data_IF_397258949287
#
_entry.id   IF_397258949287
#
_cell.length_a   1.000
_cell.length_b   1.000
_cell.length_c   1.000
_cell.angle_alpha   90.00
_cell.angle_beta   90.00
_cell.angle_gamma   90.00
#
_symmetry.space_group_name_H-M   'P 1'
#
loop_
_entity.id
_entity.type
_entity.pdbx_description
1 polymer ?
#
# COMPACT_ATOMS: atom_id res chain seq x y z
N UNK A 1 -19.48 -22.19 7.18
CA UNK A 1 -17.93 -22.62 7.63
C UNK A 1 -17.01 -22.25 6.29
N UNK A 2 -17.60 -22.97 5.35
CA UNK A 2 -16.31 -22.92 3.87
C UNK A 2 -16.64 -21.84 3.12
N UNK A 3 -17.09 -20.78 3.22
CA UNK A 3 -17.92 -19.91 2.53
C UNK A 3 -16.99 -18.69 2.63
N UNK A 4 -16.66 -18.37 4.69
CA UNK A 4 -15.82 -17.79 5.10
C UNK A 4 -14.34 -18.13 4.85
N UNK A 5 -14.62 -19.23 4.68
CA UNK A 5 -12.78 -19.80 4.70
C UNK A 5 -12.36 -19.60 3.09
N UNK A 6 -13.13 -19.36 1.97
CA UNK A 6 -13.22 -19.23 0.76
C UNK A 6 -12.72 -17.52 0.58
N UNK A 7 -13.37 -16.95 1.46
CA UNK A 7 -13.49 -15.83 1.10
C UNK A 7 -12.56 -15.00 1.84
N UNK A 8 -11.76 -15.61 2.95
CA UNK A 8 -10.74 -15.40 3.21
C UNK A 8 -9.81 -15.30 2.61
N UNK A 9 -9.20 -16.79 2.04
CA UNK A 9 -8.54 -16.99 0.98
C UNK A 9 -8.48 -15.99 -0.52
N UNK A 10 -9.72 -15.68 -1.09
CA UNK A 10 -10.16 -14.94 -2.10
C UNK A 10 -9.35 -13.54 -2.16
N UNK A 11 -9.83 -12.83 -0.67
CA UNK A 11 -9.16 -11.77 0.16
C UNK A 11 -8.01 -11.69 -0.04
N UNK A 12 -7.14 -13.01 0.52
CA UNK A 12 -5.69 -12.76 0.54
C UNK A 12 -5.25 -12.80 -0.58
N UNK A 13 -6.11 -13.26 -1.66
CA UNK A 13 -5.37 -13.47 -3.03
C UNK A 13 -5.29 -12.31 -3.97
N UNK A 14 -6.53 -11.43 -3.61
CA UNK A 14 -6.34 -9.86 -3.72
C UNK A 14 -5.46 -8.66 -3.09
N UNK A 15 -5.57 -9.32 -1.80
CA UNK A 15 -4.10 -8.08 -1.43
C UNK A 15 -3.04 -8.47 -1.47
N UNK A 16 -2.53 -10.05 -1.92
CA UNK A 16 -1.38 -10.55 -2.61
C UNK A 16 -1.13 -9.95 -3.96
N UNK A 17 -1.37 -9.56 -4.52
CA UNK A 17 -1.37 -9.08 -5.84
C UNK A 17 -1.91 -7.87 -5.83
N UNK A 18 -2.84 -7.10 -5.51
CA UNK A 18 -3.57 -5.71 -6.12
C UNK A 18 -3.15 -4.83 -4.82
N UNK A 19 -2.57 -5.73 -3.10
CA UNK A 19 -2.92 -4.67 -1.76
C UNK A 19 -2.04 -2.87 -1.77
N UNK A 20 -1.27 -2.88 -2.51
CA UNK A 20 -0.90 -1.82 -2.49
C UNK A 20 -1.24 -0.70 -3.50
N UNK A 21 -2.47 -1.35 -4.84
CA UNK A 21 -2.94 -0.68 -5.32
C UNK A 21 -3.94 -0.17 -4.62
N UNK A 22 -4.89 -1.12 -4.09
CA UNK A 22 -5.99 -0.90 -3.49
C UNK A 22 -5.87 0.20 -2.13
N UNK A 23 -5.06 -0.04 -1.11
CA UNK A 23 -4.64 1.02 -0.35
C UNK A 23 -4.82 2.32 -0.83
N UNK A 24 -4.32 2.59 -1.82
CA UNK A 24 -4.21 4.30 -2.42
C UNK A 24 -5.53 4.69 -2.87
N UNK A 25 -6.26 3.06 -3.43
CA UNK A 25 -7.67 3.91 -4.16
C UNK A 25 -8.79 3.58 -2.50
N UNK A 26 -8.12 2.79 -1.11
CA UNK A 26 -9.23 3.23 -0.25
C UNK A 26 -8.62 4.33 0.11
N UNK A 27 -7.70 5.20 0.39
CA UNK A 27 -7.33 6.43 0.42
C UNK A 27 -7.88 7.45 -0.37
N UNK A 28 -8.42 7.01 -1.47
CA UNK A 28 -9.17 8.63 -2.42
C UNK A 28 -10.32 8.25 -2.66
N UNK A 29 -11.10 6.70 -2.10
CA UNK A 29 -12.80 6.79 -1.93
C UNK A 29 -12.92 7.49 -0.49
N UNK A 30 -11.96 7.30 0.64
CA UNK A 30 -12.15 8.04 1.92
C UNK A 30 -11.88 9.46 1.39
N UNK A 31 -11.34 9.83 1.20
CA UNK A 31 -11.24 11.24 0.27
C UNK A 31 -12.51 11.63 -0.58
N UNK A 32 -12.95 11.21 -1.71
CA UNK A 32 -14.54 11.36 -2.04
C UNK A 32 -15.19 11.34 -1.05
N UNK A 33 -15.54 10.34 -0.56
CA UNK A 33 -16.62 10.54 0.59
C UNK A 33 -16.45 11.69 1.34
N UNK A 34 -15.73 12.26 1.90
CA UNK A 34 -15.50 13.20 3.02
C UNK A 34 -15.53 14.18 2.13
N UNK A 35 -14.83 14.72 1.08
CA UNK A 35 -15.24 15.71 0.04
C UNK A 35 -16.53 15.99 -0.49
N UNK A 36 -17.34 14.80 -0.68
CA UNK A 36 -18.30 14.94 -1.23
C UNK A 36 -19.64 14.81 -0.11
N UNK A 37 -19.73 14.37 0.84
CA UNK A 37 -20.36 15.40 2.60
C UNK A 37 -20.12 16.13 2.29
N UNK A 38 -19.28 16.69 2.43
CA UNK A 38 -18.51 17.97 2.85
C UNK A 38 -19.70 19.05 2.01
N UNK A 39 -19.01 18.83 0.46
CA UNK A 39 -19.31 19.51 -0.68
C UNK A 39 -20.92 19.23 -0.40
N UNK A 40 -22.25 18.53 -0.07
CA UNK A 40 -23.28 18.41 -0.20
C UNK A 40 -23.89 19.32 0.97
N UNK A 41 -23.12 19.46 2.19
CA UNK A 41 -23.27 20.40 3.60
C UNK A 41 -23.39 21.86 2.85
N UNK A 42 -22.20 21.94 2.17
CA UNK A 42 -21.82 23.63 1.69
C UNK A 42 -23.00 24.02 0.26
N UNK A 43 -23.22 22.64 -0.36
CA UNK A 43 -23.62 23.22 -1.60
C UNK A 43 -25.40 24.21 -1.45
N UNK A 44 -26.01 23.76 -0.60
CA UNK A 44 -27.42 24.72 -0.86
C UNK A 44 -27.55 25.91 -1.18
N UNK A 45 -26.08 26.43 0.43
CA UNK A 45 -26.27 27.70 0.53
C UNK A 45 -25.41 28.58 0.03
N UNK A 46 -24.57 27.79 -1.05
CA UNK A 46 -23.72 28.10 -2.50
C UNK A 46 -24.46 28.47 -3.39
N UNK A 47 -24.88 27.33 -3.77
CA UNK A 47 -26.07 27.99 -4.92
C UNK A 47 -27.35 28.39 -5.02
N UNK A 48 -27.79 28.21 -4.05
CA UNK A 48 -28.88 29.29 -3.79
C UNK A 48 -28.47 30.49 -4.04
N UNK A 49 -27.52 30.60 -3.55
CA UNK A 49 -26.83 32.81 -3.70
C UNK A 49 -26.51 32.62 -5.30
N UNK A 50 -26.70 32.09 -6.19
CA UNK A 50 -26.13 31.71 -7.89
C UNK A 50 -27.34 31.68 -8.20
N UNK A 51 -28.78 31.12 -8.00
CA UNK A 51 -29.73 30.86 -8.20
C UNK A 51 -29.30 29.42 -8.39
N UNK A 52 -29.02 28.68 -8.53
CA UNK A 52 -28.96 27.09 -9.23
C UNK A 52 -29.14 26.28 -8.13
N UNK A 53 -29.44 26.46 -7.03
CA UNK A 53 -30.04 25.19 -6.25
C UNK A 53 -30.69 24.45 -6.77
N UNK A 54 -30.92 24.24 -7.98
CA UNK A 54 -31.93 22.89 -8.38
C UNK A 54 -30.63 21.08 -8.10
N UNK A 55 -31.68 20.12 -8.15
CA UNK A 55 -30.99 19.02 -8.23
C UNK A 55 -29.84 18.55 -9.12
N UNK A 56 -29.52 19.08 -10.09
CA UNK A 56 -28.38 18.87 -10.99
C UNK A 56 -27.29 19.69 -10.55
N UNK A 57 -27.57 21.01 -10.02
CA UNK A 57 -26.84 21.91 -9.42
C UNK A 57 -26.18 20.77 -8.02
N UNK A 58 -27.00 20.59 -7.10
CA UNK A 58 -26.56 19.88 -5.81
C UNK A 58 -25.39 18.38 -6.49
N UNK A 59 -25.79 17.46 -7.30
CA UNK A 59 -25.10 16.09 -7.78
C UNK A 59 -23.73 17.16 -8.71
N UNK A 60 -23.69 17.69 -9.13
CA UNK A 60 -22.56 18.14 -9.91
C UNK A 60 -21.49 18.51 -8.33
N UNK A 61 -21.87 19.56 -7.62
CA UNK A 61 -21.32 20.28 -6.28
C UNK A 61 -20.86 18.74 -5.64
N UNK A 62 -21.64 17.93 -5.24
CA UNK A 62 -21.10 16.65 -4.47
C UNK A 62 -20.05 15.90 -5.30
N UNK A 63 -20.41 15.93 -6.78
CA UNK A 63 -19.19 15.00 -7.69
C UNK A 63 -18.00 15.93 -7.98
N UNK A 64 -17.86 17.18 -7.73
CA UNK A 64 -16.94 18.11 -8.04
C UNK A 64 -15.67 17.84 -6.42
N UNK A 65 -17.14 18.26 -5.29
CA UNK A 65 -16.22 18.13 -3.96
C UNK A 65 -16.10 16.78 -3.90
N UNK A 66 -16.52 15.87 -4.11
CA UNK A 66 -15.25 14.19 -3.82
C UNK A 66 -14.14 14.16 -5.23
N UNK A 67 -13.97 14.59 -6.03
CA UNK A 67 -12.78 14.47 -7.06
C UNK A 67 -12.22 15.48 -6.54
N UNK A 68 -12.55 16.76 -5.59
CA UNK A 68 -11.41 17.43 -4.77
C UNK A 68 -10.80 16.68 -3.58
N UNK A 69 -11.89 16.33 -2.70
CA UNK A 69 -11.33 15.80 -1.88
C UNK A 69 -10.45 14.12 -1.73
N UNK A 70 -11.16 13.58 -2.86
CA UNK A 70 -10.04 12.52 -3.42
C UNK A 70 -8.55 12.52 -4.06
N UNK A 71 -8.06 14.15 -4.54
CA UNK A 71 -7.47 14.58 -4.78
C UNK A 71 -6.30 15.03 -3.49
N UNK A 72 -7.27 15.76 -2.90
CA UNK A 72 -6.55 16.61 -1.78
C UNK A 72 -6.39 15.25 -0.48
N UNK A 73 -6.80 13.95 -0.53
CA UNK A 73 -6.86 13.17 0.27
C UNK A 73 -5.64 12.40 -0.04
N UNK A 74 -5.02 12.41 -1.56
CA UNK A 74 -3.91 11.69 -2.36
C UNK A 74 -2.85 12.77 -1.52
N UNK A 75 -2.49 14.11 -1.95
CA UNK A 75 -2.00 15.22 -1.33
C UNK A 75 -1.75 14.59 0.46
N UNK A 76 -2.43 14.48 1.11
CA UNK A 76 -2.41 14.88 2.50
C UNK A 76 -1.42 13.44 2.55
N UNK A 77 -1.86 12.23 2.34
CA UNK A 77 -1.09 11.15 2.42
C UNK A 77 0.39 11.37 2.21
N UNK A 78 0.45 11.96 0.73
CA UNK A 78 2.23 12.40 0.71
C UNK A 78 2.96 13.27 1.92
N UNK A 79 2.07 14.21 2.10
CA UNK A 79 2.73 15.13 3.34
C UNK A 79 2.31 14.48 4.62
N UNK A 80 1.65 13.46 5.11
CA UNK A 80 1.71 12.62 5.79
C UNK A 80 3.01 12.07 6.36
N UNK A 81 3.49 11.77 5.14
CA UNK A 81 4.75 10.62 5.58
C UNK A 81 5.76 10.84 5.45
N UNK A 82 5.66 12.11 4.57
CA UNK A 82 6.90 13.08 4.22
C UNK A 82 7.49 14.32 5.25
N UNK A 83 6.63 14.65 6.09
CA UNK A 83 7.00 15.40 6.81
C UNK A 83 7.52 15.02 8.22
N UNK A 84 7.06 13.79 8.83
CA UNK A 84 8.11 13.04 9.84
C UNK A 84 8.95 12.56 9.37
N UNK A 85 9.31 12.41 8.03
CA UNK A 85 10.42 11.54 7.53
C UNK A 85 11.28 12.99 7.42
N UNK A 86 11.15 13.76 7.27
CA UNK A 86 11.91 15.20 6.84
C UNK A 86 12.40 16.03 8.75
N UNK A 87 11.86 15.54 9.22
CA UNK A 87 12.21 15.86 10.69
C UNK A 87 12.60 14.92 11.00
N UNK A 88 12.93 13.70 11.31
CA UNK A 88 13.54 12.45 11.17
C UNK A 88 15.17 12.60 10.68
N UNK A 89 14.87 13.06 9.20
CA UNK A 89 16.09 13.37 8.27
C UNK A 89 17.00 14.61 9.13
N UNK A 90 16.09 15.68 8.59
CA UNK A 90 16.87 16.66 9.29
C UNK A 90 17.77 16.44 10.91
N UNK A 91 17.30 15.89 11.73
CA UNK A 91 17.86 15.39 12.81
C UNK A 91 19.11 14.54 12.76
N UNK A 92 18.97 13.71 11.60
CA UNK A 92 19.96 12.70 11.58
C UNK A 92 21.36 13.50 10.89
N UNK A 93 20.58 14.34 9.69
CA UNK A 93 21.80 15.33 9.03
C UNK A 93 22.71 15.85 10.33
N UNK A 94 22.05 16.64 11.27
CA UNK A 94 23.04 17.47 12.35
C UNK A 94 23.68 16.20 13.04
N UNK A 95 23.12 15.20 13.91
CA UNK A 95 23.81 14.36 14.00
C UNK A 95 25.21 13.79 13.65
N UNK A 96 24.83 13.22 12.23
CA UNK A 96 26.51 13.00 11.62
C UNK A 96 27.37 14.30 11.27
N UNK A 97 27.18 15.44 11.62
CA UNK A 97 28.10 16.52 11.35
C UNK A 97 28.49 16.71 12.85
N UNK A 98 27.88 17.01 14.14
CA UNK A 98 28.05 17.12 15.27
C UNK A 98 29.54 16.95 15.68
N UNK A 99 30.59 15.67 14.98
CA UNK A 99 31.72 15.51 15.24
C UNK A 99 32.45 16.13 14.84
N UNK A 100 32.12 16.94 13.57
CA UNK A 100 33.11 17.36 12.66
C UNK A 100 33.01 19.29 12.64
N UNK A 101 32.15 19.86 13.32
CA UNK A 101 31.80 21.08 12.95
C UNK A 101 31.51 21.30 14.89
N UNK A 102 32.37 21.89 15.58
CA UNK A 102 32.02 22.07 17.12
C UNK A 102 31.38 23.25 17.50
N UNK A 103 31.70 24.24 16.34
CA UNK A 103 31.15 25.53 16.71
C UNK A 103 29.82 26.07 15.64
N UNK A 104 29.06 26.38 15.96
CA UNK A 104 27.73 26.55 15.18
C UNK A 104 27.67 27.50 13.84
N UNK A 105 28.43 27.22 12.77
CA UNK A 105 27.80 27.70 11.39
C UNK A 105 26.97 27.73 10.93
N UNK A 106 26.58 28.72 9.75
CA UNK A 106 25.44 28.62 9.23
C UNK A 106 25.44 27.37 8.31
N UNK A 107 26.45 26.57 8.16
CA UNK A 107 26.85 25.02 7.53
C UNK A 107 25.57 24.12 8.54
N UNK A 108 25.47 24.19 9.28
CA UNK A 108 24.85 23.07 10.37
C UNK A 108 23.07 23.80 9.78
N UNK A 109 22.65 24.23 9.16
CA UNK A 109 21.18 24.35 8.58
C UNK A 109 20.86 23.98 7.48
N UNK A 110 22.19 24.30 6.66
CA UNK A 110 22.52 23.80 5.13
C UNK A 110 22.32 21.86 5.42
N UNK A 111 22.86 21.26 6.10
CA UNK A 111 22.77 20.12 6.07
C UNK A 111 21.59 19.77 7.09
N UNK A 112 21.38 20.05 7.55
CA UNK A 112 19.85 19.90 8.40
C UNK A 112 18.89 19.68 7.09
N UNK A 113 18.62 21.15 6.43
CA UNK A 113 17.79 21.26 5.25
C UNK A 113 17.39 19.65 4.26
N UNK A 114 19.37 19.75 4.07
CA UNK A 114 19.57 18.61 2.71
C UNK A 114 18.84 17.15 3.53
N UNK A 115 19.44 16.52 4.74
CA UNK A 115 19.31 15.15 5.13
C UNK A 115 17.29 15.69 5.95
N UNK A 116 16.82 16.71 6.26
CA UNK A 116 15.40 16.54 5.62
C UNK A 116 14.80 16.43 4.80
N UNK A 117 15.42 16.98 3.30
CA UNK A 117 14.87 16.70 2.11
C UNK A 117 15.26 15.04 1.79
N UNK A 118 16.13 14.33 1.98
CA UNK A 118 16.62 13.19 1.86
C UNK A 118 15.53 12.11 2.70
N UNK A 119 15.27 12.69 3.65
CA UNK A 119 14.56 11.79 4.52
C UNK A 119 13.22 11.86 3.92
N UNK A 120 12.98 13.17 3.71
CA UNK A 120 11.46 13.11 3.44
C UNK A 120 11.46 12.59 1.88
N UNK A 121 12.00 12.31 0.98
CA UNK A 121 12.43 11.43 -0.28
C UNK A 121 12.48 10.07 0.71
N UNK A 122 13.21 9.45 1.06
CA UNK A 122 13.35 8.25 1.80
C UNK A 122 11.95 7.76 2.39
N UNK A 123 12.03 8.45 3.23
CA UNK A 123 10.34 7.99 3.78
C UNK A 123 9.41 7.69 3.24
N UNK A 124 8.92 8.84 2.00
CA UNK A 124 8.06 8.82 1.03
C UNK A 124 8.11 7.64 0.33
N UNK A 125 9.28 6.96 -0.42
CA UNK A 125 9.74 6.28 -1.22
C UNK A 125 9.66 4.58 -0.28
N UNK A 126 10.16 4.34 0.95
CA UNK A 126 10.43 3.68 1.71
C UNK A 126 8.40 2.79 2.11
N UNK A 127 7.87 4.36 2.45
CA UNK A 127 6.35 4.03 2.58
C UNK A 127 5.43 3.33 1.55
N UNK A 128 5.81 3.38 0.38
CA UNK A 128 5.27 2.25 -0.82
C UNK A 128 5.88 1.39 -0.77
N UNK A 129 7.29 1.30 -0.37
CA UNK A 129 7.67 -0.11 -0.35
C UNK A 129 7.00 -0.95 1.21
N UNK A 130 6.85 -0.66 2.07
CA UNK A 130 6.12 -1.18 3.51
C UNK A 130 5.00 -1.66 3.15
N UNK A 131 3.94 -0.48 2.27
CA UNK A 131 2.70 -0.55 2.05
C UNK A 131 2.64 -2.17 0.87
N UNK A 132 3.66 -2.20 -0.17
CA UNK A 132 3.63 -3.29 -0.83
C UNK A 132 3.87 -4.54 0.31
N UNK A 133 4.88 -4.53 1.31
CA UNK A 133 5.34 -5.71 2.14
C UNK A 133 4.30 -5.87 2.77
N UNK A 134 3.62 -5.12 3.88
CA UNK A 134 2.44 -5.57 4.51
C UNK A 134 1.54 -6.39 3.66
N UNK A 135 0.73 -5.66 2.71
CA UNK A 135 0.12 -6.28 1.46
C UNK A 135 0.26 -7.61 1.12
N UNK A 136 1.06 -7.84 0.87
CA UNK A 136 2.06 -9.35 0.48
C UNK A 136 2.16 -9.76 1.59
N UNK A 137 2.43 -9.57 2.96
CA UNK A 137 2.39 -10.37 3.57
C UNK A 137 1.51 -11.14 4.28
N UNK A 138 0.38 -10.21 4.81
CA UNK A 138 -0.97 -10.50 5.11
C UNK A 138 -1.89 -11.09 3.73
N UNK A 139 -1.92 -10.97 2.98
CA UNK A 139 -2.59 -11.15 1.59
C UNK A 139 -1.83 -12.61 1.77
N UNK A 140 -1.01 -13.37 1.40
CA UNK A 140 -0.10 -14.28 1.71
C UNK A 140 -0.72 -15.17 2.73
N UNK A 141 -0.54 -14.48 4.43
CA UNK A 141 -0.81 -15.20 5.37
C UNK A 141 -2.24 -15.56 5.66
N UNK A 142 -3.19 -15.04 4.48
CA UNK A 142 -4.84 -15.39 4.23
C UNK A 142 -5.00 -16.01 3.42
N UNK A 143 -4.14 -15.97 2.26
CA UNK A 143 -4.38 -16.84 1.18
C UNK A 143 -3.86 -18.51 1.46
N UNK A 144 -2.50 -18.52 2.53
CA UNK A 144 -1.87 -19.94 2.73
C UNK A 144 -2.43 -20.04 3.81
N UNK A 145 -3.82 -19.87 4.31
CA UNK A 145 -4.42 -19.93 5.55
C UNK A 145 -3.74 -19.90 7.11
N UNK A 146 -2.61 -19.26 6.78
CA UNK A 146 -1.89 -19.21 8.63
C UNK A 146 -2.76 -18.14 9.52
N UNK A 147 -3.60 -17.19 8.62
CA UNK A 147 -4.54 -17.22 9.54
C UNK A 147 -5.95 -17.40 9.41
N UNK A 148 -6.45 -18.38 10.20
CA UNK A 148 -7.66 -18.34 9.98
C UNK A 148 -9.31 -17.78 11.02
N UNK A 149 -10.58 -17.92 10.27
CA UNK A 149 -11.52 -17.58 11.05
C UNK A 149 -11.60 -17.45 12.56
N UNK A 150 -10.98 -18.84 13.41
CA UNK A 150 -11.15 -19.04 14.69
C UNK A 150 -10.11 -18.31 15.64
N UNK A 151 -8.91 -17.84 14.25
CA UNK A 151 -7.72 -17.46 15.40
C UNK A 151 -8.75 -15.69 15.32
N UNK A 152 -9.28 -15.50 14.01
CA UNK A 152 -10.29 -14.13 14.46
C UNK A 152 -11.35 -14.06 15.81
N UNK A 153 -11.71 -15.67 15.96
CA UNK A 153 -12.65 -15.35 16.80
C UNK A 153 -12.32 -15.42 18.09
N UNK A 154 -11.26 -16.09 17.94
CA UNK A 154 -10.12 -16.25 19.52
C UNK A 154 -9.83 -15.22 19.82
N UNK A 155 -9.59 -14.07 18.98
CA UNK A 155 -8.93 -12.83 19.26
C UNK A 155 -9.89 -11.76 19.53
N UNK A 156 -11.42 -11.96 19.41
CA UNK A 156 -12.58 -11.26 19.85
C UNK A 156 -12.72 -11.52 21.26
N UNK A 157 -12.69 -13.07 21.43
CA UNK A 157 -12.97 -13.13 22.78
C UNK A 157 -12.33 -12.99 23.84
N UNK A 158 -10.66 -12.53 23.90
CA UNK A 158 -10.09 -11.80 24.47
C UNK A 158 -8.41 -11.59 23.52
N UNK A 159 -7.91 -10.92 24.37
CA UNK A 159 -6.20 -10.60 23.71
C UNK A 159 -5.43 -11.59 24.70
N UNK A 160 -5.43 -12.93 23.67
CA UNK A 160 -4.40 -13.71 23.88
C UNK A 160 -3.01 -13.31 23.27
N UNK A 161 -1.91 -13.15 24.63
CA UNK A 161 -0.41 -12.89 24.31
C UNK A 161 0.16 -13.64 23.65
N UNK A 162 -0.15 -14.88 23.00
CA UNK A 162 0.18 -16.04 22.17
C UNK A 162 0.97 -15.35 20.86
N UNK A 163 2.56 -15.28 20.55
CA UNK A 163 2.95 -14.86 19.63
C UNK A 163 2.61 -15.48 18.29
N UNK A 164 2.38 -14.79 17.42
CA UNK A 164 2.15 -15.35 16.06
C UNK A 164 2.94 -15.88 15.21
N UNK A 165 3.31 -16.60 15.59
CA UNK A 165 4.42 -17.51 14.80
C UNK A 165 4.62 -18.18 13.22
N UNK A 166 4.62 -17.26 12.73
CA UNK A 166 4.60 -17.51 10.89
C UNK A 166 6.07 -18.77 10.51
N UNK A 167 5.82 -19.37 10.45
CA UNK A 167 7.02 -20.57 9.52
C UNK A 167 6.77 -20.13 8.10
N UNK A 168 8.01 -19.37 7.34
CA UNK A 168 7.94 -19.18 6.48
C UNK A 168 8.31 -20.17 5.24
N UNK A 169 9.02 -21.54 5.49
CA UNK A 169 9.20 -22.28 4.90
C UNK A 169 7.55 -23.94 5.41
N UNK A 170 7.36 -23.70 6.43
CA UNK A 170 5.86 -24.64 6.48
C UNK A 170 5.51 -25.36 5.03
N UNK A 171 5.45 -26.24 4.94
CA UNK A 171 4.88 -27.07 3.80
C UNK A 171 3.13 -27.12 4.26
N UNK A 172 3.05 -26.88 2.53
CA UNK A 172 1.26 -27.30 2.48
C UNK A 172 1.47 -28.33 1.19
N UNK A 173 0.68 -29.34 1.64
CA UNK A 173 0.21 -29.73 0.14
C UNK A 173 -0.54 -29.67 -0.53
N UNK A 174 -0.12 -28.87 -2.06
CA UNK A 174 -1.31 -28.43 -2.77
C UNK A 174 -1.09 -29.66 -4.22
N UNK A 175 -2.19 -30.09 -4.46
CA UNK A 175 -1.75 -31.13 -5.67
C UNK A 175 -0.91 -32.24 -5.60
N UNK A 176 -0.63 -32.62 -4.64
CA UNK A 176 0.38 -33.84 -4.19
C UNK A 176 1.60 -33.15 -3.94
N UNK A 177 1.96 -31.97 -3.54
CA UNK A 177 3.78 -31.48 -3.74
C UNK A 177 3.36 -30.08 -2.59
N UNK A 178 4.11 -30.72 -1.65
CA UNK A 178 5.04 -30.27 -0.21
C UNK A 178 5.58 -29.15 -0.77
N UNK A 179 5.18 -27.45 -0.82
CA UNK A 179 5.23 -26.62 -1.07
C UNK A 179 5.41 -25.49 0.08
N UNK A 180 6.14 -24.44 0.42
CA UNK A 180 6.48 -23.70 1.43
C UNK A 180 5.27 -22.97 0.81
N UNK A 181 4.08 -23.04 0.64
CA UNK A 181 2.94 -21.57 0.15
C UNK A 181 3.10 -20.22 0.83
N UNK A 182 2.94 -20.11 1.88
CA UNK A 182 3.11 -18.82 2.34
C UNK A 182 4.40 -17.77 1.89
N UNK A 183 5.71 -18.73 2.12
CA UNK A 183 6.73 -17.89 1.36
C UNK A 183 6.72 -17.59 -0.17
N UNK A 184 6.57 -18.69 -1.08
CA UNK A 184 5.97 -18.62 -2.29
C UNK A 184 5.12 -17.36 -2.39
N UNK A 185 3.61 -17.53 -1.89
CA UNK A 185 2.82 -16.38 -2.48
C UNK A 185 3.41 -15.06 -2.04
N UNK A 186 4.03 -14.88 -0.47
CA UNK A 186 4.57 -14.08 -0.06
C UNK A 186 5.59 -12.87 -1.23
N UNK A 187 6.62 -13.78 -1.47
CA UNK A 187 7.87 -13.47 -2.59
C UNK A 187 6.92 -13.13 -4.14
N UNK A 188 6.35 -13.75 -4.55
CA UNK A 188 5.31 -13.53 -5.69
C UNK A 188 4.34 -12.32 -5.67
N UNK A 189 4.16 -12.10 -4.30
CA UNK A 189 3.41 -10.99 -4.07
C UNK A 189 4.00 -9.69 -4.19
N UNK A 190 5.36 -9.83 -3.57
CA UNK A 190 5.97 -8.35 -3.16
C UNK A 190 6.77 -8.17 -5.10
N UNK A 191 7.50 -9.30 -5.52
CA UNK A 191 7.29 -9.23 -7.01
C UNK A 191 6.30 -8.90 -8.05
N UNK A 192 5.24 -9.04 -7.76
CA UNK A 192 4.33 -8.38 -8.65
C UNK A 192 4.18 -7.25 -8.39
N UNK A 193 3.53 -6.86 -7.34
CA UNK A 193 3.65 -5.37 -6.90
C UNK A 193 4.72 -4.14 -6.66
N UNK A 194 6.06 -4.75 -6.58
CA UNK A 194 6.85 -4.04 -7.53
C UNK A 194 7.42 -3.91 -9.17
N UNK A 195 6.04 -4.77 -9.77
CA UNK A 195 5.97 -4.55 -11.22
C UNK A 195 6.52 -5.49 -11.89
N UNK A 196 7.38 -6.11 -11.56
CA UNK A 196 7.96 -7.51 -12.37
C UNK A 196 7.07 -8.00 -13.25
N UNK A 197 6.04 -8.28 -13.53
CA UNK A 197 5.39 -9.08 -13.81
C UNK A 197 4.13 -8.33 -14.56
N UNK A 198 4.78 -6.86 -14.67
CA UNK A 198 3.98 -5.50 -15.97
C UNK A 198 4.70 -5.48 -17.01
N UNK A 199 5.92 -5.55 -17.02
CA UNK A 199 7.05 -5.27 -17.79
C UNK A 199 8.08 -6.35 -19.03
N UNK A 200 7.11 -7.04 -19.14
CA UNK A 200 7.59 -8.57 -20.26
C UNK A 200 9.00 -8.54 -19.67
N UNK A 201 9.26 -8.55 -18.54
CA UNK A 201 10.56 -9.35 -17.81
C UNK A 201 10.07 -10.76 -17.68
N UNK A 202 9.42 -11.43 -17.63
CA UNK A 202 8.53 -12.63 -17.60
C UNK A 202 9.32 -13.29 -19.26
N UNK A 203 8.53 -12.81 -19.87
CA UNK A 203 8.91 -12.75 -21.15
C UNK A 203 10.63 -12.76 -21.75
N UNK A 204 11.42 -12.10 -21.52
CA UNK A 204 12.67 -12.00 -21.36
C UNK A 204 13.82 -13.62 -20.54
N UNK A 205 12.92 -13.23 -19.26
CA UNK A 205 13.81 -14.19 -18.35
C UNK A 205 13.21 -15.48 -19.19
N UNK A 206 11.58 -15.90 -19.99
CA UNK A 206 11.56 -17.31 -20.42
C UNK A 206 12.50 -17.03 -21.70
N UNK A 207 12.73 -16.43 -22.48
CA UNK A 207 13.51 -16.21 -23.51
C UNK A 207 15.01 -16.73 -23.54
N UNK A 208 15.50 -16.27 -21.83
CA UNK A 208 16.59 -16.64 -21.65
C UNK A 208 17.20 -17.68 -20.81
N UNK A 209 15.98 -18.64 -20.24
CA UNK A 209 15.57 -19.94 -19.96
C UNK A 209 15.66 -21.06 -21.15
N UNK A 210 16.98 -22.13 -21.40
CA UNK A 210 16.91 -22.89 -22.30
C UNK A 210 16.04 -24.34 -22.37
N UNK A 211 14.84 -23.82 -23.26
CA UNK A 211 13.84 -24.72 -23.08
C UNK A 211 12.88 -24.50 -22.98
N UNK A 212 12.43 -23.04 -23.10
CA UNK A 212 10.87 -22.46 -22.98
C UNK A 212 10.46 -21.89 -24.69
N UNK A 213 11.76 -21.67 -25.15
CA UNK A 213 11.24 -21.55 -26.52
C UNK A 213 10.64 -22.35 -27.72
N UNK A 214 10.00 -23.90 -27.04
CA UNK A 214 9.86 -25.01 -27.66
C UNK A 214 8.57 -25.34 -27.89
N UNK A 215 7.76 -24.37 -26.59
CA UNK A 215 6.39 -24.51 -26.32
C UNK A 215 5.19 -23.18 -26.43
N UNK A 216 6.17 -22.29 -26.86
CA UNK A 216 5.60 -20.98 -27.36
C UNK A 216 6.11 -21.08 -29.20
N UNK A 217 4.91 -21.65 -29.59
CA UNK A 217 5.39 -22.56 -31.20
C UNK A 217 6.08 -21.59 -32.03
N UNK A 218 7.22 -21.78 -33.02
CA UNK A 218 6.93 -22.13 -34.34
C UNK A 218 5.58 -22.66 -34.85
N UNK A 219 4.63 -22.21 -35.39
CA UNK A 219 3.95 -22.09 -36.63
C UNK A 219 3.82 -21.07 -37.09
N UNK A 220 4.74 -21.80 -38.59
CA UNK A 220 5.21 -21.29 -40.14
C UNK A 220 4.70 -19.82 -39.80
#
# INVERSE_FOLDING_TARGET
MVLADAGLVLAGLVLVFFGAALSMYAVALLGFLIGAGGAYVVAPSVLGAVGSGGLVGLAVAVAVGGLLGAALAYVALSFATSVPSFVVGAYLGLYVLTPLFTEGGLIRYLFAALGGVLGAVLGFTLTKFALMFVASFVGAALASRSLTPAAFRAAREGPAVEPLLFDPLATTVVLGIAIPLFGVLFVLGMLSQLGLFRLGWVTRLAAVLPGVGRVVGDGD
#
